data_IF_521587225648
#
_entry.id   IF_521587225648
#
_cell.length_a   1.000
_cell.length_b   1.000
_cell.length_c   1.000
_cell.angle_alpha   90.00
_cell.angle_beta   90.00
_cell.angle_gamma   90.00
#
_symmetry.space_group_name_H-M   'P 1'
#
loop_
_entity.id
_entity.type
_entity.pdbx_description
1 polymer ?
#
# COMPACT_ATOMS: atom_id res chain seq x y z
N UNK A 1 -3.93 -7.08 -29.56
CA UNK A 1 -3.64 -8.18 -29.76
C UNK A 1 -3.86 -8.83 -28.22
N UNK A 2 -4.93 -10.48 -28.33
CA UNK A 2 -6.25 -10.66 -27.25
C UNK A 2 -5.43 -11.40 -26.96
N UNK A 3 -5.88 -12.23 -25.32
CA UNK A 3 -4.90 -13.49 -25.23
C UNK A 3 -5.73 -14.52 -24.93
N UNK A 4 -6.37 -15.69 -25.23
CA UNK A 4 -7.17 -16.32 -24.87
C UNK A 4 -7.42 -16.69 -23.41
N UNK A 5 -5.80 -17.00 -22.40
CA UNK A 5 -5.90 -16.83 -21.33
C UNK A 5 -5.58 -15.37 -20.69
N UNK A 6 -6.71 -15.09 -20.05
CA UNK A 6 -6.65 -13.74 -19.48
C UNK A 6 -5.32 -14.46 -17.98
N UNK A 7 -4.31 -12.62 -18.22
CA UNK A 7 -3.12 -12.60 -17.43
C UNK A 7 -4.03 -11.93 -15.85
N UNK A 8 -3.94 -12.97 -15.30
CA UNK A 8 -4.15 -12.50 -13.57
C UNK A 8 -3.14 -11.81 -13.12
N UNK A 9 -3.41 -10.56 -12.68
CA UNK A 9 -2.16 -9.98 -11.65
C UNK A 9 -2.99 -9.62 -10.36
N UNK A 10 -1.98 -9.99 -9.20
CA UNK A 10 -2.19 -9.98 -8.13
C UNK A 10 -1.82 -8.45 -8.07
N UNK A 11 -2.70 -8.11 -7.09
CA UNK A 11 -2.63 -6.64 -6.68
C UNK A 11 -1.27 -6.20 -5.96
N UNK A 12 -0.65 -5.11 -5.84
CA UNK A 12 0.01 -4.58 -5.32
C UNK A 12 0.20 -4.21 -3.72
N UNK A 13 -1.19 -3.61 -3.87
CA UNK A 13 -2.05 -2.74 -2.30
C UNK A 13 -3.29 -3.51 -2.51
N UNK A 14 -4.18 -3.74 -1.10
CA UNK A 14 -5.30 -3.78 -0.83
C UNK A 14 -6.00 -3.03 0.07
N UNK A 15 -7.04 -2.25 -0.35
CA UNK A 15 -7.58 -1.23 1.01
C UNK A 15 -9.07 -2.12 1.13
N UNK A 16 -9.29 -2.07 2.34
CA UNK A 16 -10.61 -2.50 2.27
C UNK A 16 -11.46 -1.78 3.42
N UNK A 17 -12.67 -1.18 3.42
CA UNK A 17 -13.23 -0.52 4.15
C UNK A 17 -13.01 -0.61 5.68
N UNK A 18 -13.24 -2.01 6.14
CA UNK A 18 -12.46 -2.43 7.40
C UNK A 18 -11.60 -1.38 8.09
N UNK A 19 -10.49 -1.19 7.10
CA UNK A 19 -9.34 -0.48 7.73
C UNK A 19 -8.07 -1.46 6.93
N UNK A 20 -8.59 -2.64 7.33
CA UNK A 20 -7.34 -3.76 6.52
C UNK A 20 -6.63 -3.54 5.41
N UNK A 21 -5.60 -2.77 5.37
CA UNK A 21 -4.69 -2.62 4.16
C UNK A 21 -3.59 -3.78 3.93
N UNK A 22 -3.33 -4.69 2.92
CA UNK A 22 -2.56 -5.96 2.29
C UNK A 22 -1.64 -5.37 1.77
N UNK A 23 -0.21 -5.75 1.87
CA UNK A 23 0.57 -5.55 1.04
C UNK A 23 1.15 -6.65 0.51
N UNK A 24 1.71 -6.61 -0.96
CA UNK A 24 1.96 -7.47 -1.19
C UNK A 24 3.40 -7.36 -1.30
N UNK A 25 4.19 -8.88 -1.59
CA UNK A 25 5.63 -8.91 -1.04
C UNK A 25 6.73 -8.61 -2.20
N UNK A 26 6.49 -7.87 -3.43
CA UNK A 26 6.94 -7.16 -4.01
C UNK A 26 6.79 -5.38 -3.59
N UNK A 27 6.18 -5.11 -3.29
CA UNK A 27 6.00 -3.63 -2.43
C UNK A 27 6.53 -3.43 -1.01
N UNK A 28 6.18 -4.57 -0.34
CA UNK A 28 7.58 -4.72 0.80
C UNK A 28 8.65 -4.95 1.14
N UNK A 29 9.14 -5.16 -0.20
CA UNK A 29 10.78 -5.55 -0.44
C UNK A 29 11.18 -4.21 -1.26
N UNK A 30 10.30 -3.51 -2.17
CA UNK A 30 10.72 -1.84 -2.48
C UNK A 30 11.03 -1.13 -1.83
N UNK A 31 9.69 -1.01 -0.44
CA UNK A 31 9.60 -0.30 0.93
C UNK A 31 10.85 -0.65 1.80
N UNK A 32 11.13 -1.68 1.71
CA UNK A 32 11.84 -2.24 3.04
C UNK A 32 11.53 -2.45 3.61
N UNK A 33 10.33 -2.80 3.96
CA UNK A 33 9.12 -3.34 5.34
C UNK A 33 9.84 -4.19 6.16
N UNK A 34 9.30 -4.01 7.24
CA UNK A 34 9.68 -4.94 8.92
C UNK A 34 8.64 -4.33 9.36
N UNK A 35 8.04 -5.19 10.73
CA UNK A 35 7.70 -5.10 11.79
C UNK A 35 7.93 -4.02 12.64
N UNK A 36 8.86 -3.30 12.30
CA UNK A 36 9.03 -2.25 12.61
C UNK A 36 8.54 -0.84 12.12
N UNK A 37 8.19 -1.19 10.67
CA UNK A 37 7.60 -0.16 9.62
C UNK A 37 6.17 0.82 9.76
N UNK A 38 6.45 1.38 9.28
CA UNK A 38 4.82 2.13 9.38
C UNK A 38 4.72 2.94 7.79
N UNK A 39 3.85 2.44 7.26
CA UNK A 39 3.29 3.17 5.91
C UNK A 39 2.38 4.77 6.08
N UNK A 40 2.51 5.36 5.29
CA UNK A 40 1.60 6.72 5.26
C UNK A 40 1.56 6.82 3.39
N UNK A 41 0.66 7.90 3.55
CA UNK A 41 0.55 8.19 2.10
C UNK A 41 0.52 9.75 2.06
N UNK A 42 1.34 10.19 1.18
CA UNK A 42 1.58 11.56 0.72
C UNK A 42 0.57 11.91 -0.62
N UNK A 43 -0.02 12.98 -0.50
CA UNK A 43 -1.11 13.73 -1.72
C UNK A 43 0.20 14.67 -2.58
N UNK A 44 -0.20 14.15 -3.77
CA UNK A 44 0.58 15.93 -4.45
C UNK A 44 0.26 15.81 -6.08
N UNK A 45 -0.11 17.03 -6.07
CA UNK A 45 -0.74 17.06 -7.42
C UNK A 45 -2.28 15.98 -7.78
N UNK A 46 -3.22 15.61 -7.16
CA UNK A 46 -3.73 14.56 -7.28
C UNK A 46 -3.43 12.99 -7.40
N UNK A 47 -1.87 12.91 -6.72
CA UNK A 47 -0.98 11.55 -6.65
C UNK A 47 -1.17 11.47 -5.41
N UNK A 48 -1.33 9.75 -4.92
CA UNK A 48 -1.42 9.36 -4.17
C UNK A 48 0.68 8.65 -4.21
N UNK A 49 1.11 8.98 -2.90
CA UNK A 49 2.53 8.53 -3.08
C UNK A 49 2.41 7.30 -1.59
N UNK A 50 2.08 6.71 -1.50
CA UNK A 50 2.69 5.53 -0.51
C UNK A 50 4.26 5.22 -0.48
N UNK A 51 4.41 5.50 1.07
CA UNK A 51 6.21 5.40 1.63
C UNK A 51 5.95 5.01 2.76
N UNK A 52 7.02 4.62 3.24
CA UNK A 52 7.67 3.70 4.48
C UNK A 52 8.48 4.85 5.87
N UNK A 53 7.82 4.64 7.27
CA UNK A 53 8.88 5.19 8.00
C UNK A 53 8.88 3.90 8.86
N UNK A 54 10.34 3.85 9.61
CA UNK A 54 10.99 3.38 10.36
C UNK A 54 10.96 3.47 11.39
N UNK A 55 10.73 3.30 12.86
CA UNK A 55 10.83 3.56 14.16
C UNK A 55 11.33 3.15 15.33
N UNK A 56 12.34 3.44 15.54
CA UNK A 56 13.16 3.13 16.53
C UNK A 56 12.27 3.43 18.29
N UNK A 57 11.52 2.83 18.59
CA UNK A 57 10.76 3.21 19.90
C UNK A 57 9.58 3.09 19.64
N UNK A 58 8.48 4.12 20.60
CA UNK A 58 7.02 3.73 20.77
C UNK A 58 6.25 4.51 19.09
N UNK A 59 5.70 3.44 18.92
CA UNK A 59 4.60 3.67 17.95
C UNK A 59 3.20 4.49 18.30
N UNK A 60 3.31 5.47 17.64
CA UNK A 60 1.66 6.25 18.39
C UNK A 60 0.34 5.23 17.92
N UNK A 61 -0.62 5.53 18.57
CA UNK A 61 -2.04 4.60 18.60
C UNK A 61 -2.67 4.49 16.73
N UNK A 62 -2.39 5.86 16.23
CA UNK A 62 -2.42 6.54 15.14
C UNK A 62 -1.97 5.72 13.60
N UNK A 63 -0.79 4.99 14.19
CA UNK A 63 0.16 5.33 13.44
C UNK A 63 0.01 3.71 12.49
N UNK A 64 0.16 3.63 11.03
CA UNK A 64 -0.27 2.09 10.42
C UNK A 64 1.02 1.48 10.64
N UNK A 65 1.42 0.64 11.64
CA UNK A 65 1.92 -0.44 11.77
C UNK A 65 1.95 -1.66 10.73
N UNK A 66 2.99 -2.24 10.32
CA UNK A 66 3.08 -3.55 9.59
C UNK A 66 3.01 -4.27 10.66
N UNK A 67 2.36 -5.57 10.16
CA UNK A 67 2.44 -6.89 10.62
C UNK A 67 2.81 -8.07 9.84
N UNK A 68 3.45 -8.95 10.36
CA UNK A 68 4.08 -9.79 9.27
C UNK A 68 2.84 -10.68 9.23
N UNK A 69 2.16 -11.44 8.18
CA UNK A 69 0.98 -12.27 7.91
C UNK A 69 1.23 -13.17 8.00
N UNK A 70 2.83 -14.12 7.37
CA UNK A 70 3.16 -15.69 7.32
C UNK A 70 5.22 -15.28 7.75
N UNK A 71 5.02 -16.39 8.72
CA UNK A 71 6.64 -16.49 8.73
C UNK A 71 7.18 -16.74 7.55
N UNK A 72 8.28 -16.20 7.27
CA UNK A 72 9.16 -16.57 5.89
C UNK A 72 8.56 -16.16 4.33
N UNK A 73 7.45 -15.35 4.72
CA UNK A 73 6.86 -14.73 3.48
C UNK A 73 6.77 -12.95 3.87
N UNK A 74 7.31 -12.25 2.88
CA UNK A 74 7.36 -10.88 2.92
C UNK A 74 6.06 -10.13 2.32
N UNK A 75 5.28 -10.62 3.10
CA UNK A 75 3.66 -9.96 2.75
C UNK A 75 2.97 -9.52 3.99
N UNK A 76 2.93 -8.46 3.88
CA UNK A 76 2.41 -7.25 5.31
C UNK A 76 0.99 -6.76 5.16
N UNK A 77 0.54 -6.77 6.45
CA UNK A 77 -0.93 -6.53 6.74
C UNK A 77 -0.71 -5.24 7.76
N UNK A 78 -1.36 -4.58 7.40
CA UNK A 78 -1.28 -2.83 8.47
C UNK A 78 -2.71 -2.51 8.11
N UNK A 79 -3.12 -2.03 8.96
CA UNK A 79 -4.71 -1.31 10.03
C UNK A 79 -4.54 -0.42 9.72
N UNK A 80 -5.02 0.51 9.04
CA UNK A 80 -5.38 2.17 8.94
C UNK A 80 -7.15 2.48 8.41
N UNK A 81 -7.98 3.24 9.29
CA UNK A 81 -9.66 3.17 8.66
C UNK A 81 -9.16 4.60 7.94
N UNK A 82 -8.21 5.23 8.08
CA UNK A 82 -7.97 6.95 7.25
C UNK A 82 -7.57 6.73 6.35
N UNK A 83 -6.21 5.79 5.93
CA UNK A 83 -5.78 5.61 5.09
C UNK A 83 -6.53 5.15 3.99
N UNK A 84 -7.23 4.06 4.29
CA UNK A 84 -8.46 3.01 3.67
C UNK A 84 -9.72 4.21 3.09
N UNK A 85 -10.05 5.29 4.09
CA UNK A 85 -11.59 5.96 3.55
C UNK A 85 -10.75 6.71 2.26
N UNK A 86 -9.58 7.31 2.71
CA UNK A 86 -8.88 8.41 1.77
C UNK A 86 -8.38 7.71 0.32
N UNK A 87 -8.41 6.58 0.50
CA UNK A 87 -7.99 5.78 -0.82
C UNK A 87 -9.33 5.28 -1.73
N UNK A 88 -10.57 4.87 -0.76
CA UNK A 88 -11.42 4.27 -1.30
C UNK A 88 -11.95 5.27 -2.00
N UNK A 89 -12.38 6.57 -1.49
CA UNK A 89 -13.00 7.98 -1.90
C UNK A 89 -12.63 8.08 -3.29
N UNK A 90 -10.65 8.00 -3.03
CA UNK A 90 -10.17 8.48 -4.66
C UNK A 90 -10.79 7.45 -5.45
N UNK A 91 -10.66 6.22 -5.44
CA UNK A 91 -10.72 5.25 -6.29
C UNK A 91 -13.01 5.11 -6.39
N UNK A 92 -13.62 6.01 -5.72
CA UNK A 92 -14.88 6.06 -6.02
C UNK A 92 -15.51 4.59 -5.59
N UNK A 93 -15.01 4.34 -4.67
CA UNK A 93 -15.82 2.85 -4.29
C UNK A 93 -15.73 2.56 -2.32
N UNK A 94 -16.94 1.48 -2.58
CA UNK A 94 -17.21 1.52 -1.21
C UNK A 94 -16.53 0.37 -0.13
N UNK A 95 -16.49 -0.55 -0.90
CA UNK A 95 -15.98 -1.71 0.40
C UNK A 95 -14.47 -2.20 -0.12
N UNK A 96 -13.87 -2.42 -1.34
CA UNK A 96 -12.15 -2.21 -1.46
C UNK A 96 -11.70 -2.08 -2.69
N UNK A 97 -10.54 -1.71 -2.93
CA UNK A 97 -9.40 -1.22 -4.10
C UNK A 97 -8.70 -2.07 -3.55
N UNK A 98 -8.53 -3.17 -5.05
CA UNK A 98 -6.90 -3.62 -5.30
C UNK A 98 -6.64 -3.04 -6.26
N UNK A 99 -5.36 -3.10 -6.07
CA UNK A 99 -4.30 -1.84 -6.90
C UNK A 99 -3.35 -2.18 -7.00
N UNK A 100 -2.77 -1.27 -8.76
CA UNK A 100 -1.26 -1.55 -8.28
C UNK A 100 -0.45 -0.03 -8.16
N UNK A 101 0.51 -0.02 -7.70
CA UNK A 101 1.71 0.81 -7.72
C UNK A 101 2.48 0.79 -9.16
N UNK A 102 2.75 1.98 -9.55
CA UNK A 102 3.64 2.55 -10.52
C UNK A 102 5.03 2.20 -9.78
N UNK A 103 6.09 2.88 -10.69
CA UNK A 103 7.51 2.37 -10.51
C UNK A 103 7.84 3.83 -9.43
N UNK A 104 8.78 3.25 -8.92
CA UNK A 104 9.39 3.92 -7.46
C UNK A 104 9.74 5.25 -7.84
N UNK A 105 9.75 6.41 -6.77
CA UNK A 105 10.31 7.46 -6.80
C UNK A 105 11.12 7.92 -5.97
N UNK A 106 11.92 8.22 -5.91
CA UNK A 106 13.53 9.05 -5.03
C UNK A 106 13.20 10.39 -5.03
N UNK A 107 12.70 10.90 -3.77
CA UNK A 107 12.57 12.25 -3.43
C UNK A 107 13.30 12.69 -2.29
N UNK A 108 14.58 13.31 -2.36
CA UNK A 108 15.05 13.25 -1.03
C UNK A 108 15.70 11.95 -0.04
N UNK A 109 16.10 11.38 -0.87
CA UNK A 109 16.42 10.52 -0.34
C UNK A 109 15.72 9.01 0.36
N UNK A 110 14.49 9.21 -0.22
CA UNK A 110 13.57 8.69 0.46
C UNK A 110 12.55 7.97 -1.00
N UNK A 111 11.98 6.95 -0.89
CA UNK A 111 11.64 5.98 -1.36
C UNK A 111 9.55 6.19 -1.73
N UNK A 112 9.56 6.85 -2.89
CA UNK A 112 7.69 6.96 -2.45
C UNK A 112 7.31 5.71 -3.93
N UNK A 113 5.80 5.34 -3.91
CA UNK A 113 5.42 4.25 -4.70
C UNK A 113 4.07 5.16 -5.30
N UNK A 114 3.81 5.66 -6.38
CA UNK A 114 2.25 5.96 -6.55
C UNK A 114 1.74 4.97 -6.57
N UNK A 115 0.63 5.32 -6.08
CA UNK A 115 -1.09 4.32 -6.07
C UNK A 115 -1.85 4.52 -7.31
N UNK A 116 -1.85 3.50 -7.98
CA UNK A 116 -2.48 4.05 -9.47
C UNK A 116 -4.20 3.77 -8.98
N UNK A 117 -4.89 4.43 -8.45
CA UNK A 117 -6.01 5.11 -8.17
C UNK A 117 -7.41 4.93 -9.34
N UNK A 118 -6.89 5.24 -10.61
CA UNK A 118 -7.85 5.67 -11.36
C UNK A 118 -7.73 3.60 -12.66
N UNK A 119 -7.50 2.81 -12.03
CA UNK A 119 -7.88 1.35 -12.57
C UNK A 119 -7.63 0.16 -10.97
N UNK A 120 -8.94 -0.47 -11.12
CA UNK A 120 -8.87 -1.03 -10.01
C UNK A 120 -9.12 -2.31 -10.47
N UNK A 121 -8.42 -3.54 -10.15
CA UNK A 121 -8.29 -4.41 -10.51
C UNK A 121 -9.15 -5.73 -10.11
#
# INVERSE_FOLDING_TARGET
>A
MQTIIPTTRRPDITFHASGLINISSRIARILGLTTESCINIAVEKGEYLLFARHYAGMIGKHTARCCLVNAGRHYFRVHSIALCRAILEACRVTEKAPLMCGEAISIAGKTYLPIITRKIL
#
